data_IF_221414489952
#
_entry.id   IF_221414489952
#
_cell.length_a   1.000
_cell.length_b   1.000
_cell.length_c   1.000
_cell.angle_alpha   90.00
_cell.angle_beta   90.00
_cell.angle_gamma   90.00
#
_symmetry.space_group_name_H-M   'P 1'
#
loop_
_entity.id
_entity.type
_entity.pdbx_description
1 polymer ?
#
# COMPACT_ATOMS: atom_id res chain seq x y z
N UNK A 1 11.44 -19.92 19.23
CA UNK A 1 9.99 -19.72 18.77
C UNK A 1 8.99 -19.93 19.26
N UNK A 2 8.97 -21.95 18.85
CA UNK A 2 8.42 -23.04 19.86
C UNK A 2 9.17 -23.43 21.15
N UNK A 3 10.71 -23.06 20.81
CA UNK A 3 11.27 -23.82 21.65
C UNK A 3 11.37 -22.87 22.79
N UNK A 4 11.11 -21.29 22.53
CA UNK A 4 11.44 -20.45 23.89
C UNK A 4 12.86 -19.56 23.43
N UNK A 5 13.32 -20.05 22.97
CA UNK A 5 14.31 -19.52 22.28
C UNK A 5 15.03 -17.74 22.21
N UNK A 6 13.54 -17.31 22.20
CA UNK A 6 13.26 -15.62 21.46
C UNK A 6 12.14 -15.26 22.46
N UNK A 7 12.01 -14.29 23.24
CA UNK A 7 10.77 -14.03 24.18
C UNK A 7 11.09 -12.45 24.17
N UNK A 8 10.10 -11.71 24.31
CA UNK A 8 10.15 -10.57 24.67
C UNK A 8 10.39 -9.89 23.94
N UNK A 9 10.65 -10.27 22.56
CA UNK A 9 11.65 -9.02 21.63
C UNK A 9 10.33 -8.35 20.39
N UNK A 10 10.43 -7.22 20.27
CA UNK A 10 9.50 -6.37 18.90
C UNK A 10 10.72 -6.61 17.88
N UNK A 11 10.18 -7.20 16.69
CA UNK A 11 10.63 -7.23 15.09
C UNK A 11 9.84 -6.66 14.45
N UNK A 12 10.60 -5.96 13.51
CA UNK A 12 10.14 -5.81 12.58
C UNK A 12 9.94 -6.46 10.92
N UNK A 13 9.30 -7.50 10.73
CA UNK A 13 8.86 -8.50 9.85
C UNK A 13 8.55 -7.21 8.40
N UNK A 14 9.53 -7.04 7.42
CA UNK A 14 9.36 -6.33 5.37
C UNK A 14 10.01 -6.81 4.89
N UNK A 15 10.27 -6.05 3.84
CA UNK A 15 11.19 -6.59 2.81
C UNK A 15 12.60 -6.18 3.31
N UNK A 16 12.49 -4.96 3.80
CA UNK A 16 14.14 -4.09 3.55
C UNK A 16 14.49 -2.84 3.01
N UNK A 17 13.34 -2.86 1.59
CA UNK A 17 13.65 -1.83 0.41
C UNK A 17 13.01 -1.25 0.60
N UNK A 18 12.58 -0.19 0.13
CA UNK A 18 11.39 0.83 -0.04
C UNK A 18 11.31 1.35 -1.90
N UNK A 19 9.88 1.56 -1.61
CA UNK A 19 8.96 1.68 -3.19
C UNK A 19 8.26 2.91 -2.99
N UNK A 20 8.22 4.07 -4.34
CA UNK A 20 7.17 4.40 -4.13
C UNK A 20 5.77 4.18 -4.14
N UNK A 21 4.77 5.13 -3.69
CA UNK A 21 3.27 4.51 -4.32
C UNK A 21 3.51 4.85 -5.54
N UNK A 22 3.67 5.92 -6.28
CA UNK A 22 3.67 6.05 -8.06
C UNK A 22 4.60 4.56 -8.67
N UNK A 23 5.33 4.05 -8.11
CA UNK A 23 5.73 2.82 -8.58
C UNK A 23 5.27 1.22 -8.32
N UNK A 24 4.74 1.53 -7.35
CA UNK A 24 3.18 0.68 -7.05
C UNK A 24 2.32 0.52 -7.96
N UNK A 25 1.87 1.99 -7.87
CA UNK A 25 0.32 1.73 -9.04
C UNK A 25 0.79 1.48 -10.38
N UNK A 26 2.01 2.02 -10.65
CA UNK A 26 2.18 1.62 -12.11
C UNK A 26 2.16 0.24 -12.22
N UNK A 27 3.06 -0.04 -11.54
CA UNK A 27 3.35 -1.76 -11.18
C UNK A 27 1.68 -2.68 -11.62
N UNK A 28 0.75 -2.21 -10.55
CA UNK A 28 -0.56 -2.90 -10.67
C UNK A 28 -1.33 -2.42 -12.08
N UNK A 29 -0.95 -1.41 -12.29
CA UNK A 29 -1.83 -0.97 -13.83
C UNK A 29 -1.07 -2.31 -15.07
N UNK A 30 -0.48 -1.91 -14.81
CA UNK A 30 0.53 -2.48 -15.82
C UNK A 30 0.15 -4.22 -15.58
N UNK A 31 0.06 -4.63 -14.56
CA UNK A 31 -0.54 -6.15 -14.31
C UNK A 31 -2.05 -6.10 -15.34
N UNK A 32 -2.51 -5.70 -14.94
CA UNK A 32 -3.95 -5.07 -15.04
C UNK A 32 -4.36 -4.78 -16.74
N UNK A 33 -3.26 -4.29 -17.55
CA UNK A 33 -3.63 -3.78 -18.58
C UNK A 33 -4.10 -2.36 -18.64
N UNK A 34 -4.05 -1.47 -17.71
CA UNK A 34 -4.54 -0.04 -18.09
C UNK A 34 -3.59 1.22 -17.32
N UNK A 35 -4.03 1.99 -18.13
CA UNK A 35 -3.06 3.24 -17.88
C UNK A 35 -3.78 4.02 -16.45
N UNK A 36 -2.54 3.80 -15.60
CA UNK A 36 -2.83 4.38 -14.11
C UNK A 36 -3.70 6.02 -14.25
N UNK A 37 -4.77 6.36 -13.60
CA UNK A 37 -5.11 7.76 -12.97
C UNK A 37 -4.75 7.97 -11.91
N UNK A 38 -3.84 8.98 -11.28
CA UNK A 38 -3.02 9.29 -10.45
C UNK A 38 -3.09 10.81 -10.06
N UNK A 39 -3.56 11.27 -9.62
CA UNK A 39 -3.75 12.67 -8.70
C UNK A 39 -2.27 12.80 -7.27
N UNK A 40 -1.79 13.73 -8.00
CA UNK A 40 -0.80 14.20 -6.63
C UNK A 40 -1.08 15.43 -6.48
N UNK A 41 -1.51 15.05 -4.36
CA UNK A 41 -2.08 15.76 -3.45
C UNK A 41 -0.75 15.99 -2.60
N UNK A 42 -1.01 17.40 -2.02
CA UNK A 42 0.13 17.89 -1.03
C UNK A 42 -0.07 16.81 0.01
N UNK A 43 0.86 16.46 0.93
CA UNK A 43 0.90 15.55 2.13
C UNK A 43 0.51 16.06 3.75
N UNK A 44 -0.44 14.56 4.09
CA UNK A 44 -1.27 15.43 5.52
C UNK A 44 -0.03 15.55 6.36
N UNK A 45 -0.86 15.93 7.25
CA UNK A 45 0.22 16.59 8.75
C UNK A 45 0.43 14.94 9.59
N UNK A 46 1.65 14.97 9.20
CA UNK A 46 1.98 13.55 10.40
C UNK A 46 2.27 12.37 9.56
N UNK A 47 2.04 11.91 8.14
CA UNK A 47 2.42 11.42 7.05
C UNK A 47 4.03 11.00 7.23
N UNK A 48 3.89 9.42 6.97
CA UNK A 48 5.81 9.45 7.04
C UNK A 48 5.78 9.68 5.12
N UNK A 49 6.67 10.21 4.89
CA UNK A 49 6.39 9.75 3.45
C UNK A 49 7.73 8.81 2.90
N UNK A 50 8.62 8.84 3.76
CA UNK A 50 9.88 7.94 3.89
C UNK A 50 9.87 6.76 4.90
N UNK A 51 9.62 5.68 4.65
CA UNK A 51 10.45 4.59 5.58
C UNK A 51 10.40 2.87 5.33
N UNK A 52 12.08 2.74 5.59
CA UNK A 52 12.69 1.28 5.36
C UNK A 52 13.21 0.77 6.42
N UNK A 53 12.22 -0.29 6.70
CA UNK A 53 12.53 -1.31 8.08
C UNK A 53 13.62 -1.57 7.71
N UNK A 54 14.55 -1.67 9.32
CA UNK A 54 15.34 -2.59 9.43
C UNK A 54 15.35 -4.01 9.62
N UNK A 55 15.81 -4.51 9.18
CA UNK A 55 15.51 -6.34 9.69
C UNK A 55 16.78 -6.76 9.76
N UNK A 56 17.56 -6.57 10.41
CA UNK A 56 18.92 -7.13 11.17
C UNK A 56 18.16 -7.48 12.70
N UNK A 57 17.82 -7.92 13.28
CA UNK A 57 17.08 -8.76 14.14
C UNK A 57 16.11 -9.50 13.78
N UNK A 58 15.57 -9.47 12.73
CA UNK A 58 14.78 -10.37 11.86
C UNK A 58 15.27 -11.64 11.36
N UNK A 59 16.85 -11.20 10.73
CA UNK A 59 17.89 -12.09 10.10
C UNK A 59 18.51 -13.19 11.59
N UNK A 60 19.11 -12.27 12.70
CA UNK A 60 19.51 -12.74 13.16
C UNK A 60 18.52 -13.97 14.14
N UNK A 61 17.74 -13.13 15.03
CA UNK A 61 17.23 -14.17 15.85
C UNK A 61 15.77 -15.63 14.87
N UNK A 62 15.60 -14.86 13.37
CA UNK A 62 14.59 -15.84 13.23
C UNK A 62 15.00 -16.95 11.85
N UNK A 63 16.17 -16.22 11.22
CA UNK A 63 16.67 -16.64 10.00
C UNK A 63 16.11 -16.13 8.96
N UNK A 64 14.96 -15.00 9.07
CA UNK A 64 14.18 -14.27 8.36
C UNK A 64 15.27 -13.71 7.06
N UNK A 65 14.66 -14.06 5.81
CA UNK A 65 15.03 -13.52 4.77
C UNK A 65 13.80 -13.17 3.23
N UNK A 66 13.33 -12.44 3.28
CA UNK A 66 12.14 -12.00 2.41
C UNK A 66 12.23 -12.61 1.17
N UNK A 67 11.65 -13.43 0.90
CA UNK A 67 11.88 -13.99 -0.95
C UNK A 67 11.16 -13.65 -2.01
N UNK A 68 9.43 -12.83 -1.86
CA UNK A 68 9.25 -11.94 -2.69
C UNK A 68 9.17 -10.66 -3.02
N UNK A 69 10.14 -10.47 -3.83
CA UNK A 69 9.82 -8.70 -4.19
C UNK A 69 8.50 -8.09 -4.94
N UNK A 70 8.76 -7.15 -4.73
CA UNK A 70 7.47 -5.88 -4.79
C UNK A 70 6.52 -6.97 -6.05
N UNK A 71 7.28 -6.50 -7.01
CA UNK A 71 6.87 -6.74 -8.21
C UNK A 71 6.00 -7.98 -8.87
N UNK A 72 7.40 -9.46 -8.18
CA UNK A 72 6.28 -10.72 -7.84
C UNK A 72 4.81 -10.60 -7.03
N UNK A 73 5.12 -10.00 -5.92
CA UNK A 73 4.00 -9.41 -5.02
C UNK A 73 2.80 -8.86 -5.86
N UNK A 74 2.67 -8.36 -6.17
CA UNK A 74 1.86 -7.37 -7.08
C UNK A 74 0.74 -8.75 -8.36
N UNK A 75 2.25 -9.17 -8.99
CA UNK A 75 1.66 -10.15 -9.89
C UNK A 75 0.38 -11.20 -9.71
N UNK A 76 1.34 -11.83 -8.13
CA UNK A 76 -0.02 -12.93 -7.71
C UNK A 76 -0.85 -12.36 -7.41
N UNK A 77 -0.55 -10.77 -6.06
CA UNK A 77 -1.58 -10.53 -5.98
C UNK A 77 -2.67 -10.21 -6.80
N UNK A 78 -2.72 -9.80 -7.90
CA UNK A 78 -3.57 -9.27 -9.13
C UNK A 78 -4.14 -10.52 -9.58
N UNK A 79 -3.26 -12.06 -9.85
CA UNK A 79 -3.94 -13.55 -10.16
C UNK A 79 -4.85 -13.62 -9.09
N UNK A 80 -4.89 -13.44 -7.68
CA UNK A 80 -5.50 -13.89 -7.16
C UNK A 80 -6.71 -13.20 -6.89
N UNK A 81 -6.71 -11.65 -7.00
CA UNK A 81 -7.70 -11.32 -6.92
C UNK A 81 -8.74 -11.40 -8.16
N UNK A 82 -8.18 -11.89 -9.40
CA UNK A 82 -8.95 -11.90 -10.41
C UNK A 82 -9.70 -13.26 -10.50
N UNK A 83 -9.10 -13.92 -9.72
CA UNK A 83 -9.34 -15.70 -9.72
C UNK A 83 -10.61 -15.66 -8.46
N UNK A 84 -10.72 -14.49 -7.44
CA UNK A 84 -11.54 -14.41 -6.11
C UNK A 84 -12.63 -13.56 -6.22
N UNK A 85 -12.20 -12.51 -7.34
CA UNK A 85 -13.33 -11.46 -7.75
C UNK A 85 -14.76 -11.65 -7.40
N UNK A 86 -15.58 -12.86 -7.52
CA UNK A 86 -17.01 -12.90 -7.36
C UNK A 86 -17.41 -13.76 -6.03
N UNK A 87 -16.41 -13.98 -5.58
CA UNK A 87 -16.39 -14.16 -3.80
C UNK A 87 -16.77 -12.76 -3.26
N UNK A 88 -15.96 -11.46 -3.66
CA UNK A 88 -16.57 -10.07 -2.60
C UNK A 88 -17.26 -9.26 -3.72
N UNK A 89 -18.74 -9.62 -3.77
CA UNK A 89 -19.44 -8.91 -4.36
C UNK A 89 -19.78 -7.08 -3.57
N UNK A 90 -19.37 -7.24 -2.22
CA UNK A 90 -19.62 -6.05 -1.95
C UNK A 90 -18.10 -5.17 -2.62
N UNK A 91 -17.27 -5.19 -3.45
CA UNK A 91 -16.41 -4.78 -3.71
C UNK A 91 -16.85 -4.21 -5.23
N UNK A 92 -18.18 -4.44 -5.76
CA UNK A 92 -18.21 -3.67 -6.38
C UNK A 92 -19.28 -2.35 -5.93
N UNK A 93 -18.47 -1.61 -5.18
CA UNK A 93 -18.72 -0.03 -5.08
C UNK A 93 -17.93 0.89 -6.16
N UNK A 94 -18.78 1.40 -7.11
CA UNK A 94 -18.08 2.91 -7.52
C UNK A 94 -17.37 3.28 -6.66
N UNK A 95 -16.41 3.59 -7.25
CA UNK A 95 -15.67 4.72 -6.46
C UNK A 95 -16.03 5.80 -6.63
N UNK A 96 -16.43 6.07 -5.57
CA UNK A 96 -17.59 7.37 -5.40
C UNK A 96 -15.80 8.36 -4.84
N UNK A 97 -15.98 9.38 -5.75
CA UNK A 97 -15.08 11.01 -5.18
C UNK A 97 -14.85 10.74 -3.39
N UNK A 98 -13.87 9.93 -2.92
CA UNK A 98 -12.71 10.01 -1.77
C UNK A 98 -13.78 10.94 -0.58
N UNK A 99 -13.07 10.58 0.62
CA UNK A 99 -13.62 11.34 1.59
C UNK A 99 -12.98 13.38 1.32
N UNK A 100 -12.45 13.40 -0.03
CA UNK A 100 -11.84 14.79 -0.51
C UNK A 100 -12.97 15.57 -1.31
N UNK A 101 -13.99 14.82 -1.77
CA UNK A 101 -15.06 15.42 -2.62
C UNK A 101 -14.42 15.73 -3.83
N UNK A 102 -13.57 14.64 -4.84
CA UNK A 102 -13.03 15.93 -5.99
C UNK A 102 -13.78 14.75 -6.78
N UNK A 103 -14.64 14.78 -7.31
CA UNK A 103 -15.11 14.03 -8.65
C UNK A 103 -14.14 14.51 -10.10
N UNK A 104 -14.15 13.91 -10.61
CA UNK A 104 -13.39 14.60 -12.13
C UNK A 104 -13.76 15.51 -12.99
N UNK A 105 -14.90 15.62 -12.81
CA UNK A 105 -15.46 17.13 -13.33
C UNK A 105 -16.19 18.54 -12.44
N UNK A 106 -15.25 18.53 -10.87
CA UNK A 106 -15.97 19.56 -9.89
C UNK A 106 -14.87 19.93 -9.78
N UNK A 107 -15.16 21.78 -9.47
CA UNK A 107 -14.49 22.69 -9.28
C UNK A 107 -13.65 22.55 -8.10
N UNK A 108 -12.68 22.79 -7.79
CA UNK A 108 -12.00 22.89 -6.41
C UNK A 108 -12.32 24.18 -5.14
N UNK A 109 -13.86 23.29 -4.59
CA UNK A 109 -14.62 23.51 -3.60
C UNK A 109 -13.69 23.57 -2.73
N UNK A 110 -12.31 24.35 -2.25
CA UNK A 110 -11.88 24.45 -0.93
C UNK A 110 -13.02 25.23 -0.14
N UNK A 111 -13.48 24.61 0.85
CA UNK A 111 -14.19 24.70 2.03
C UNK A 111 -13.22 26.02 2.72
N UNK A 112 -14.26 27.31 2.84
CA UNK A 112 -13.79 28.35 3.73
C UNK A 112 -13.60 28.12 4.94
N UNK A 113 -12.21 28.69 5.60
CA UNK A 113 -11.77 28.81 7.05
C UNK A 113 -12.86 29.88 7.26
N UNK A 114 -14.09 29.82 7.67
CA UNK A 114 -14.83 30.62 8.23
C UNK A 114 -13.86 31.27 9.77
N UNK A 115 -13.56 32.13 9.73
CA UNK A 115 -12.69 32.92 11.07
C UNK A 115 -13.79 32.62 11.96
N UNK A 116 -13.53 32.14 13.42
CA UNK A 116 -14.13 32.84 14.66
C UNK A 116 -12.61 32.74 15.83
#
# INVERSE_FOLDING_TARGET
LVEGRVVNETINLAYGQGNTLVYAAERIASEIGTEPQMTIAPSLLGEVTHYVADLSKARELLGYDPQVALDEGIARAVAWFREHRAMHPEDEVPVAADHEGTRHDAELGWKSLAST
#
